data_IF_897158635907
#
_entry.id   IF_897158635907
#
_cell.length_a   1.000
_cell.length_b   1.000
_cell.length_c   1.000
_cell.angle_alpha   90.00
_cell.angle_beta   90.00
_cell.angle_gamma   90.00
#
_symmetry.space_group_name_H-M   'P 1'
#
loop_
_entity.id
_entity.type
_entity.pdbx_description
1 polymer ?
#
# COMPACT_ATOMS: atom_id res chain seq x y z
N UNK A 1 15.12 3.53 -6.38
CA UNK A 1 13.50 2.99 -6.37
C UNK A 1 12.93 2.39 -8.08
N UNK A 2 13.07 3.57 -8.68
CA UNK A 2 11.73 3.12 -9.86
C UNK A 2 12.53 2.12 -10.94
N UNK A 3 13.84 1.83 -11.13
CA UNK A 3 14.61 1.10 -11.63
C UNK A 3 14.14 -0.60 -11.20
N UNK A 4 14.40 -0.64 -9.70
CA UNK A 4 13.73 -2.12 -9.34
C UNK A 4 11.87 -2.03 -9.38
N UNK A 5 11.66 -1.21 -9.01
CA UNK A 5 9.88 -1.53 -9.18
C UNK A 5 9.12 -1.47 -10.70
N UNK A 6 10.03 -1.01 -11.55
CA UNK A 6 9.70 -1.40 -13.23
C UNK A 6 10.02 -3.14 -13.64
N UNK A 7 10.94 -3.30 -12.63
CA UNK A 7 10.94 -4.77 -13.03
C UNK A 7 11.16 -5.91 -12.12
N UNK A 8 9.97 -5.42 -11.52
CA UNK A 8 8.60 -6.42 -10.25
C UNK A 8 9.41 -6.42 -8.93
N UNK A 9 10.12 -6.06 -8.39
CA UNK A 9 10.57 -5.56 -7.29
C UNK A 9 9.71 -4.52 -6.45
N UNK A 10 9.41 -5.22 -4.85
CA UNK A 10 8.61 -4.53 -4.06
C UNK A 10 9.77 -3.77 -2.93
N UNK A 11 9.31 -2.82 -2.55
CA UNK A 11 9.47 -2.16 -1.54
C UNK A 11 9.37 -2.85 -0.20
N UNK A 12 10.42 -3.24 0.46
CA UNK A 12 10.04 -3.56 2.26
C UNK A 12 10.91 -3.20 3.16
N UNK A 13 10.38 -2.07 3.66
CA UNK A 13 11.27 -1.01 4.52
C UNK A 13 12.88 -0.86 4.04
N UNK A 14 13.55 -1.16 4.53
CA UNK A 14 15.41 -1.15 3.61
C UNK A 14 15.43 -1.55 2.56
N UNK A 15 15.18 -2.42 2.32
CA UNK A 15 15.40 -3.57 1.64
C UNK A 15 14.09 -3.48 0.03
N UNK A 16 14.91 -4.64 -1.56
CA UNK A 16 13.99 -4.90 -2.63
C UNK A 16 14.06 -6.30 -2.55
N UNK A 17 12.76 -6.76 -2.70
CA UNK A 17 12.73 -8.38 -2.66
C UNK A 17 11.75 -8.61 -4.10
N UNK A 18 12.28 -9.74 -4.59
CA UNK A 18 11.04 -10.34 -5.18
C UNK A 18 10.98 -11.79 -5.31
N UNK A 19 10.23 -12.86 -5.20
CA UNK A 19 9.82 -14.03 -4.41
C UNK A 19 10.27 -15.05 -6.21
N UNK A 20 10.57 -15.64 -5.84
CA UNK A 20 11.39 -17.02 -6.62
C UNK A 20 10.92 -18.17 -6.87
N UNK A 21 9.48 -18.89 -6.67
CA UNK A 21 9.34 -20.02 -5.96
C UNK A 21 9.37 -20.84 -7.35
N UNK A 22 10.09 -22.22 -7.37
CA UNK A 22 9.78 -22.87 -8.31
C UNK A 22 8.42 -23.48 -8.93
N UNK A 23 7.76 -23.28 -9.92
CA UNK A 23 6.59 -23.73 -10.55
C UNK A 23 5.67 -22.97 -9.55
N UNK A 24 5.81 -21.08 -9.34
CA UNK A 24 4.58 -20.80 -8.61
C UNK A 24 4.96 -19.47 -9.83
N UNK A 25 4.11 -18.59 -9.90
CA UNK A 25 4.24 -17.05 -10.28
C UNK A 25 3.34 -16.64 -9.49
N UNK A 26 2.39 -17.16 -8.86
CA UNK A 26 1.26 -16.11 -7.75
C UNK A 26 1.77 -14.88 -7.28
N UNK A 27 2.80 -14.23 -6.77
CA UNK A 27 2.90 -13.35 -6.27
C UNK A 27 3.90 -12.61 -7.30
N UNK A 28 2.13 -11.57 -8.22
CA UNK A 28 1.98 -10.42 -9.01
C UNK A 28 2.49 -9.30 -8.72
N UNK A 29 3.27 -8.50 -9.18
CA UNK A 29 3.92 -6.99 -9.08
C UNK A 29 2.27 -6.48 -9.57
N UNK A 30 1.66 -5.19 -9.03
CA UNK A 30 0.57 -4.60 -9.52
C UNK A 30 0.67 -3.22 -9.27
N UNK A 31 0.82 -2.71 -10.16
CA UNK A 31 0.57 -0.93 -9.81
C UNK A 31 -0.69 -0.07 -10.90
N UNK A 32 -0.80 0.89 -9.83
CA UNK A 32 -1.89 1.69 -10.51
C UNK A 32 -1.17 2.48 -11.45
N UNK A 33 -2.20 3.26 -12.53
CA UNK A 33 -1.81 4.19 -13.48
C UNK A 33 -2.33 5.41 -13.04
N UNK A 34 -0.59 6.16 -12.26
CA UNK A 34 -1.86 7.24 -11.15
C UNK A 34 -2.52 8.43 -12.52
N UNK A 35 -2.30 8.44 -13.53
CA UNK A 35 -3.28 9.31 -14.36
C UNK A 35 -4.38 9.22 -14.61
N UNK A 36 -4.45 7.96 -14.51
CA UNK A 36 -5.93 7.38 -14.93
C UNK A 36 -7.24 7.01 -13.45
N UNK A 37 -8.52 7.61 -13.61
CA UNK A 37 -9.07 8.30 -12.35
C UNK A 37 -9.42 6.56 -11.83
N UNK A 38 -9.54 6.49 -10.92
CA UNK A 38 -10.29 4.30 -10.62
C UNK A 38 -11.73 4.75 -10.68
N UNK A 39 -12.10 3.78 -11.46
CA UNK A 39 -13.71 3.32 -12.06
C UNK A 39 -14.50 3.16 -10.92
N UNK A 40 -13.69 2.70 -9.89
CA UNK A 40 -14.63 2.25 -8.08
C UNK A 40 -15.58 3.29 -7.57
N UNK A 41 -16.55 3.96 -8.23
CA UNK A 41 -16.88 5.49 -7.43
C UNK A 41 -17.59 4.92 -6.36
N UNK A 42 -18.91 4.01 -6.82
CA UNK A 42 -19.75 3.66 -5.83
C UNK A 42 -18.46 3.16 -4.22
N UNK A 43 -17.51 2.28 -4.20
CA UNK A 43 -16.69 2.30 -2.93
C UNK A 43 -15.86 3.32 -2.73
N UNK A 44 -15.18 4.05 -3.58
CA UNK A 44 -14.83 5.28 -3.15
C UNK A 44 -15.98 6.11 -2.46
N UNK A 45 -16.59 6.30 -3.01
CA UNK A 45 -18.43 7.46 -2.36
C UNK A 45 -18.27 7.14 -0.64
N UNK A 46 -18.63 5.66 -0.31
CA UNK A 46 -19.12 4.97 0.83
C UNK A 46 -17.66 5.19 1.28
N UNK A 47 -16.48 4.87 0.71
CA UNK A 47 -15.25 4.98 1.81
C UNK A 47 -14.78 6.25 2.34
N UNK A 48 -15.52 7.34 1.33
CA UNK A 48 -15.00 8.89 1.79
C UNK A 48 -16.38 9.49 2.72
N UNK A 49 -17.48 8.83 2.95
CA UNK A 49 -18.69 9.11 3.52
C UNK A 49 -18.14 8.22 5.04
N UNK A 50 -17.80 7.38 4.95
CA UNK A 50 -17.47 6.61 6.57
C UNK A 50 -16.25 7.34 7.14
N UNK A 51 -14.83 7.82 5.94
CA UNK A 51 -13.59 8.20 6.79
C UNK A 51 -13.79 9.63 6.89
N UNK A 52 -15.03 10.62 6.51
CA UNK A 52 -14.98 11.98 6.18
C UNK A 52 -14.45 12.66 7.59
N UNK A 53 -14.33 12.26 8.58
CA UNK A 53 -13.43 12.60 9.61
C UNK A 53 -11.78 12.45 10.28
N UNK A 54 -11.82 11.64 8.56
CA UNK A 54 -10.07 11.27 9.09
C UNK A 54 -9.73 12.50 8.06
N UNK A 55 -8.75 13.22 8.86
CA UNK A 55 -7.24 13.97 7.92
C UNK A 55 -6.60 13.05 7.78
N UNK A 56 -5.73 13.70 6.75
CA UNK A 56 -4.58 12.62 5.83
C UNK A 56 -2.99 13.71 6.20
N UNK A 57 -2.12 13.39 7.16
CA UNK A 57 -0.96 14.51 7.53
C UNK A 57 0.48 14.25 7.27
N UNK A 58 1.11 14.55 6.32
CA UNK A 58 2.32 14.40 5.70
C UNK A 58 3.19 14.36 7.50
N UNK A 59 3.99 13.31 8.04
CA UNK A 59 4.81 13.26 8.93
C UNK A 59 6.62 13.82 8.53
N UNK A 60 7.37 13.75 9.87
CA UNK A 60 8.65 14.05 9.78
C UNK A 60 9.33 12.41 9.95
N UNK A 61 10.18 12.04 9.50
CA UNK A 61 10.98 10.83 9.73
C UNK A 61 11.54 10.76 11.12
N UNK A 62 10.86 11.51 12.34
CA UNK A 62 11.08 11.61 13.65
C UNK A 62 9.86 9.86 13.81
N UNK A 63 10.66 8.82 14.78
CA UNK A 63 9.72 8.30 15.12
C UNK A 63 8.54 9.06 16.50
N UNK A 64 7.31 8.34 16.77
CA UNK A 64 6.77 8.88 17.82
C UNK A 64 6.06 7.55 18.62
N UNK A 65 6.07 7.90 19.85
CA UNK A 65 5.82 6.79 20.84
C UNK A 65 4.35 6.40 20.45
N UNK A 66 3.21 7.17 19.76
CA UNK A 66 2.06 6.35 18.93
C UNK A 66 1.78 5.47 17.97
N UNK A 67 3.33 5.73 17.19
CA UNK A 67 3.27 4.94 16.10
C UNK A 67 4.08 3.63 16.48
N UNK A 68 5.01 3.88 17.10
CA UNK A 68 5.04 2.18 18.12
C UNK A 68 3.88 1.60 18.59
N UNK A 69 2.87 1.85 19.54
CA UNK A 69 2.18 2.03 19.75
C UNK A 69 0.98 1.08 18.84
N UNK A 70 0.98 2.15 18.14
CA UNK A 70 -0.07 1.51 16.71
C UNK A 70 0.31 0.43 16.12
N UNK A 71 1.30 0.53 15.55
CA UNK A 71 2.12 -0.90 14.91
C UNK A 71 2.16 -1.83 15.76
N UNK A 72 2.88 -1.83 16.85
CA UNK A 72 2.78 -3.01 18.16
C UNK A 72 1.45 -3.63 17.93
N UNK A 73 0.41 -2.66 18.04
CA UNK A 73 -0.72 -3.51 18.09
C UNK A 73 -1.36 -4.08 17.23
N UNK A 74 -1.01 -3.16 15.98
CA UNK A 74 -1.77 -3.66 14.50
C UNK A 74 -1.04 -5.32 13.77
N UNK A 75 0.07 -5.22 14.55
CA UNK A 75 1.17 -6.46 14.17
C UNK A 75 0.48 -7.73 15.04
N UNK A 76 0.61 -6.89 16.39
CA UNK A 76 0.00 -8.82 17.25
C UNK A 76 -1.52 -9.50 16.79
N UNK A 77 -2.31 -8.02 16.61
CA UNK A 77 -3.31 -8.45 16.33
C UNK A 77 -3.91 -8.69 14.46
N UNK A 78 -2.48 -8.97 13.68
CA UNK A 78 -3.29 -9.11 12.40
C UNK A 78 -2.09 -10.31 11.66
N UNK A 79 -1.11 -10.21 12.32
CA UNK A 79 0.21 -11.01 11.78
C UNK A 79 1.22 -11.80 12.94
N UNK A 80 0.59 -11.94 14.30
CA UNK A 80 0.76 -12.58 15.51
C UNK A 80 2.34 -12.60 15.83
N UNK A 81 3.04 -11.45 15.55
CA UNK A 81 3.92 -10.73 15.81
C UNK A 81 4.24 -10.63 16.63
N UNK A 82 5.42 -10.09 17.30
CA UNK A 82 5.57 -9.61 18.92
C UNK A 82 5.39 -8.18 18.40
N UNK A 83 5.44 -7.27 19.64
CA UNK A 83 5.06 -6.00 19.90
C UNK A 83 6.80 -5.24 19.89
N UNK A 84 7.29 -5.74 20.40
CA UNK A 84 9.08 -5.27 20.88
C UNK A 84 9.48 -5.07 19.68
N UNK A 85 9.21 -6.05 18.39
CA UNK A 85 9.88 -5.77 17.21
C UNK A 85 9.41 -4.63 16.34
N UNK A 86 8.71 -3.50 16.84
CA UNK A 86 7.95 -2.34 16.08
C UNK A 86 8.98 -1.27 16.06
N UNK A 87 9.36 -0.84 16.91
CA UNK A 87 10.62 0.25 16.73
C UNK A 87 11.63 0.10 15.63
N UNK A 88 12.06 -1.28 15.82
CA UNK A 88 12.74 -1.62 14.58
C UNK A 88 12.20 -1.59 13.22
N UNK A 89 11.36 -2.32 13.08
CA UNK A 89 10.29 -1.95 12.06
C UNK A 89 10.17 -0.75 11.10
N UNK A 90 9.82 0.43 12.55
CA UNK A 90 9.74 1.63 11.95
C UNK A 90 10.90 2.05 11.51
N UNK A 91 11.81 1.98 12.10
CA UNK A 91 13.31 2.35 11.81
C UNK A 91 13.60 2.23 10.15
N UNK A 92 13.26 0.93 9.38
CA UNK A 92 13.40 -0.04 8.28
C UNK A 92 12.08 0.74 7.65
N UNK A 93 10.86 0.67 7.60
CA UNK A 93 10.33 1.95 7.05
C UNK A 93 10.59 3.10 6.76
N UNK A 94 11.76 3.86 7.28
CA UNK A 94 12.01 5.04 7.29
C UNK A 94 13.77 5.17 6.85
N UNK A 95 13.69 3.94 6.77
CA UNK A 95 15.47 3.96 6.10
C UNK A 95 15.68 4.60 5.01
N UNK A 96 15.15 5.20 3.81
CA UNK A 96 14.96 5.90 2.78
C UNK A 96 14.17 7.33 3.06
N UNK A 97 15.80 8.09 2.52
CA UNK A 97 15.74 9.43 2.84
C UNK A 97 14.39 9.89 2.11
N UNK A 98 14.03 9.21 0.78
CA UNK A 98 12.75 9.50 0.04
C UNK A 98 11.17 8.73 0.49
N UNK A 99 11.47 8.19 1.89
CA UNK A 99 10.00 7.63 2.80
C UNK A 99 9.71 9.01 3.11
N UNK A 100 7.98 8.64 2.66
CA UNK A 100 7.12 9.05 3.45
C UNK A 100 6.07 8.90 3.77
N UNK A 101 5.96 9.27 5.58
CA UNK A 101 5.11 8.72 6.73
C UNK A 101 3.97 9.83 6.53
N UNK A 102 2.64 8.80 6.47
CA UNK A 102 1.52 10.08 6.35
C UNK A 102 0.41 9.39 7.59
N UNK A 103 0.14 10.09 8.56
CA UNK A 103 -0.65 9.99 9.62
C UNK A 103 -2.11 9.78 9.04
N UNK A 104 -2.97 8.83 9.59
CA UNK A 104 -4.42 9.51 9.67
C UNK A 104 -4.82 9.18 11.10
N UNK A 105 -5.24 10.68 11.02
CA UNK A 105 -6.28 11.38 12.36
C UNK A 105 -7.31 11.53 12.55
N UNK A 106 -8.04 10.96 13.58
CA UNK A 106 -9.21 11.59 13.44
C UNK A 106 -9.89 12.67 13.68
N UNK A 107 -11.10 13.31 14.03
CA UNK A 107 -11.38 15.06 14.32
C UNK A 107 -10.84 15.06 15.69
N UNK A 108 -10.31 14.30 16.27
CA UNK A 108 -9.96 14.47 17.95
C UNK A 108 -8.53 15.00 17.86
N UNK A 109 -7.84 14.23 16.43
CA UNK A 109 -6.45 14.17 16.53
C UNK A 109 -5.88 12.93 16.44
N UNK A 110 -6.67 11.75 17.30
CA UNK A 110 -6.16 10.59 17.08
C UNK A 110 -6.10 9.64 16.60
N UNK A 111 -4.32 9.21 16.65
CA UNK A 111 -3.83 8.71 15.17
C UNK A 111 -4.68 6.77 15.11
N UNK A 112 -5.05 7.14 13.74
CA UNK A 112 -5.91 5.82 13.82
C UNK A 112 -5.48 4.78 12.30
N UNK A 113 -4.64 5.24 11.75
CA UNK A 113 -3.52 4.78 10.72
C UNK A 113 -2.27 5.16 10.46
N UNK A 114 -1.16 4.91 9.84
CA UNK A 114 -0.38 5.19 9.15
C UNK A 114 0.36 4.45 8.07
N UNK A 115 0.01 5.14 7.38
CA UNK A 115 0.76 4.93 5.95
C UNK A 115 2.58 4.81 5.78
N UNK A 116 3.37 3.91 5.43
CA UNK A 116 4.94 4.71 4.92
C UNK A 116 5.04 4.19 3.56
N UNK A 117 4.87 5.35 2.88
CA UNK A 117 4.68 5.44 1.81
C UNK A 117 6.94 5.64 0.92
N UNK A 118 7.16 5.31 -0.43
CA UNK A 118 8.28 6.21 -0.53
C UNK A 118 7.89 6.75 -2.36
N UNK A 119 8.88 7.52 -2.14
CA UNK A 119 8.57 8.47 -3.60
C UNK A 119 9.93 8.10 -4.43
N UNK A 120 9.62 8.17 -5.62
CA UNK A 120 10.36 8.26 -6.66
C UNK A 120 10.83 9.18 -7.76
N UNK A 121 11.40 9.11 -8.70
CA UNK A 121 11.31 10.45 -9.94
C UNK A 121 9.86 10.03 -10.59
N UNK A 122 9.48 8.78 -10.91
CA UNK A 122 8.10 8.57 -11.67
C UNK A 122 7.15 7.88 -10.88
N UNK A 123 7.41 7.16 -9.82
CA UNK A 123 6.90 6.34 -8.52
C UNK A 123 6.77 6.91 -7.52
N UNK A 124 5.06 6.22 -7.13
CA UNK A 124 5.19 6.33 -5.12
C UNK A 124 5.10 4.97 -5.36
N UNK A 125 5.38 3.96 -4.01
CA UNK A 125 5.57 3.44 -3.58
C UNK A 125 5.06 3.11 -2.46
N UNK A 126 3.87 1.97 -2.00
CA UNK A 126 3.74 1.48 -0.47
C UNK A 126 4.56 0.50 -0.57
N UNK A 127 4.65 0.76 0.99
CA UNK A 127 5.86 0.23 1.72
C UNK A 127 4.80 -0.61 2.83
N UNK A 128 4.20 0.16 3.59
CA UNK A 128 3.65 -0.40 4.81
C UNK A 128 2.49 0.58 5.25
N UNK A 129 1.37 -0.06 5.35
CA UNK A 129 0.10 0.62 6.03
C UNK A 129 -0.67 -0.36 7.17
N UNK A 130 -0.07 0.50 8.51
CA UNK A 130 -0.94 0.17 9.79
C UNK A 130 -2.19 0.97 10.60
N UNK A 131 -2.84 0.04 11.21
CA UNK A 131 -4.29 1.18 11.57
C UNK A 131 -4.28 0.49 12.71
N UNK A 132 -5.08 1.20 13.63
CA UNK A 132 -5.43 0.93 14.92
C UNK A 132 -6.67 -0.58 14.75
N UNK A 133 -6.30 -1.07 15.52
CA UNK A 133 -7.30 -2.39 15.51
C UNK A 133 -8.67 -2.50 15.76
N UNK A 134 -9.17 -1.57 16.70
CA UNK A 134 -10.59 -0.82 17.24
C UNK A 134 -11.16 -0.69 15.62
N UNK A 135 -10.70 0.44 14.99
CA UNK A 135 -11.00 1.19 13.88
C UNK A 135 -11.34 -0.18 12.44
N UNK A 136 -11.09 -1.80 12.78
CA UNK A 136 -11.11 -2.09 11.53
C UNK A 136 -12.15 -2.13 10.68
N UNK A 137 -13.70 -1.80 11.24
CA UNK A 137 -14.96 -1.27 10.31
C UNK A 137 -14.55 -0.44 9.31
N UNK A 138 -14.02 0.51 9.71
CA UNK A 138 -13.31 1.97 9.01
C UNK A 138 -12.95 1.37 7.27
N UNK A 139 -12.25 0.33 7.16
CA UNK A 139 -11.88 -0.39 5.99
C UNK A 139 -10.34 0.50 5.96
N UNK A 140 -9.53 0.78 6.52
CA UNK A 140 -8.31 2.15 6.47
C UNK A 140 -7.68 1.84 5.86
N UNK A 141 -7.02 0.82 5.45
CA UNK A 141 -6.29 -0.11 4.46
C UNK A 141 -6.74 0.17 2.65
N UNK A 142 -8.02 0.12 2.80
CA UNK A 142 -8.69 0.34 1.17
C UNK A 142 -8.72 1.74 1.39
N UNK A 143 -9.41 2.70 1.99
CA UNK A 143 -9.28 4.08 1.89
C UNK A 143 -7.84 4.60 1.64
N UNK A 144 -7.23 3.84 2.16
CA UNK A 144 -5.45 4.65 2.19
C UNK A 144 -5.07 4.55 0.80
N UNK A 145 -5.49 3.10 -0.22
CA UNK A 145 -4.86 3.15 -1.58
C UNK A 145 -6.13 4.45 -2.05
N UNK A 146 -7.32 4.38 -2.25
CA UNK A 146 -7.82 5.49 -2.94
C UNK A 146 -7.01 6.94 -2.51
N UNK A 147 -6.59 7.21 -1.60
CA UNK A 147 -6.51 8.63 -0.91
C UNK A 147 -5.03 8.93 -1.41
N UNK A 148 -3.90 8.00 -1.25
CA UNK A 148 -2.37 7.88 -2.09
C UNK A 148 -2.68 7.61 -3.16
N UNK A 149 -3.38 6.83 -3.97
CA UNK A 149 -3.79 7.48 -5.80
C UNK A 149 -3.74 8.64 -6.08
N UNK A 150 -4.96 9.32 -5.46
CA UNK A 150 -5.60 10.58 -5.40
C UNK A 150 -4.00 11.39 -5.16
N UNK A 151 -3.54 11.30 -3.96
CA UNK A 151 -2.13 12.28 -4.44
C UNK A 151 -1.02 11.76 -4.99
N UNK A 152 -0.92 10.17 -5.63
CA UNK A 152 -0.13 10.26 -6.44
C UNK A 152 -0.10 10.72 -8.11
N UNK A 153 -1.66 11.42 -8.07
CA UNK A 153 -2.03 12.14 -9.42
C UNK A 153 -1.67 13.40 -9.33
N UNK A 154 -1.78 14.11 -8.36
CA UNK A 154 -1.83 15.31 -7.87
C UNK A 154 -0.31 15.66 -7.63
N UNK A 155 0.28 14.98 -7.07
CA UNK A 155 1.87 15.22 -7.40
C UNK A 155 2.61 14.33 -8.63
N UNK A 156 1.89 14.29 -9.35
CA UNK A 156 2.42 13.92 -10.82
C UNK A 156 3.28 12.82 -11.34
N UNK A 157 3.10 11.89 -10.53
CA UNK A 157 3.47 10.60 -10.59
C UNK A 157 2.82 9.78 -11.58
N UNK A 158 3.69 8.80 -12.57
CA UNK A 158 2.66 8.46 -13.44
C UNK A 158 2.15 6.84 -13.08
N UNK A 159 2.99 6.25 -12.02
CA UNK A 159 2.66 4.90 -10.87
C UNK A 159 2.41 5.28 -9.70
N UNK A 160 1.31 4.09 -8.71
CA UNK A 160 1.69 3.85 -7.63
C UNK A 160 1.90 2.57 -7.55
N UNK A 161 2.72 2.04 -7.11
CA UNK A 161 3.04 0.61 -6.68
C UNK A 161 2.19 -0.07 -5.10
N UNK A 162 1.27 -0.87 -5.57
CA UNK A 162 0.51 -1.59 -4.71
C UNK A 162 1.58 -2.44 -3.86
N UNK A 163 2.56 -3.03 -4.54
CA UNK A 163 3.42 -4.16 -4.50
C UNK A 163 3.02 -5.56 -5.05
N UNK A 164 2.62 -6.60 -4.36
CA UNK A 164 2.39 -7.61 -5.03
C UNK A 164 0.72 -7.88 -4.70
N UNK A 165 0.40 -8.83 -5.90
CA UNK A 165 -1.38 -9.30 -5.76
C UNK A 165 -0.92 -10.82 -6.25
N UNK A 166 -1.88 -11.50 -4.79
CA UNK A 166 -1.62 -12.83 -4.93
C UNK A 166 -3.06 -13.50 -4.98
N UNK A 167 -3.66 -13.39 -6.45
CA UNK A 167 -4.82 -14.02 -6.91
C UNK A 167 -5.66 -15.43 -5.46
N UNK A 168 -6.49 -14.79 -5.43
CA UNK A 168 -7.61 -16.00 -3.99
C UNK A 168 -6.79 -15.53 -3.08
N UNK A 169 -5.67 -14.93 -2.17
CA UNK A 169 -5.31 -14.37 -0.77
C UNK A 169 -6.38 -13.23 -0.32
N UNK A 170 -6.90 -13.85 0.83
CA UNK A 170 -7.89 -13.01 1.64
C UNK A 170 -6.86 -11.79 1.80
N UNK A 171 -5.71 -11.71 2.02
CA UNK A 171 -5.70 -10.63 2.48
C UNK A 171 -4.30 -9.58 1.21
N UNK A 172 -4.70 -10.03 0.13
CA UNK A 172 -4.16 -9.48 -1.20
C UNK A 172 -4.82 -9.14 -2.22
N UNK A 173 -5.98 -10.19 -2.24
CA UNK A 173 -7.12 -9.84 -3.20
C UNK A 173 -7.56 -8.49 -3.28
N UNK A 174 -8.34 -7.83 -2.46
CA UNK A 174 -8.67 -6.63 -2.14
C UNK A 174 -8.01 -5.42 -3.33
N UNK A 175 -6.32 -5.84 -3.78
CA UNK A 175 -5.47 -4.72 -4.97
C UNK A 175 -6.24 -4.90 -6.04
N UNK A 176 -6.45 -5.85 -6.50
CA UNK A 176 -7.34 -6.52 -7.75
C UNK A 176 -8.63 -5.65 -8.10
N UNK A 177 -8.87 -4.59 -7.18
CA UNK A 177 -10.51 -4.16 -7.44
C UNK A 177 -10.24 -2.24 -7.57
N UNK A 178 -9.08 -2.31 -7.82
CA UNK A 178 -8.67 -1.32 -7.79
C UNK A 178 -8.30 -0.42 -9.89
N UNK A 179 -9.64 -0.76 -10.45
CA UNK A 179 -9.23 -0.65 -11.71
C UNK A 179 -9.04 0.70 -12.03
N UNK A 180 -8.36 1.27 -13.55
CA UNK A 180 -7.81 0.40 -14.12
C UNK A 180 -6.02 0.44 -13.61
N UNK A 181 -6.05 -0.94 -13.66
CA UNK A 181 -4.49 -1.27 -12.71
C UNK A 181 -3.61 -2.21 -13.79
N UNK A 182 -2.24 -2.11 -13.67
CA UNK A 182 -1.39 -2.73 -14.32
C UNK A 182 -0.67 -4.21 -13.59
N UNK A 183 -0.46 -5.10 -14.30
CA UNK A 183 0.37 -6.31 -13.56
C UNK A 183 1.80 -6.40 -14.52
N UNK A 184 3.03 -7.03 -13.97
CA UNK A 184 3.98 -7.13 -14.70
C UNK A 184 3.92 -9.14 -14.95
N UNK A 185 4.04 -8.85 -16.27
CA UNK A 185 3.92 -10.04 -16.72
C UNK A 185 4.89 -11.08 -16.97
N UNK A 186 4.88 -12.42 -16.84
CA UNK A 186 6.02 -13.72 -16.84
C UNK A 186 6.94 -12.96 -17.98
N UNK A 187 7.01 -12.18 -19.13
CA UNK A 187 8.16 -12.19 -20.02
C UNK A 187 8.52 -10.16 -19.92
N UNK A 188 7.92 -9.85 -18.79
CA UNK A 188 8.75 -8.62 -18.13
C UNK A 188 8.53 -7.58 -18.48
N UNK A 189 6.84 -7.69 -19.07
CA UNK A 189 5.92 -6.43 -19.54
C UNK A 189 4.76 -5.64 -18.40
N UNK A 190 4.33 -4.45 -18.52
CA UNK A 190 3.33 -4.20 -17.89
C UNK A 190 2.24 -4.29 -18.66
N UNK A 191 0.92 -4.67 -18.45
CA UNK A 191 -0.03 -4.90 -18.97
C UNK A 191 -1.36 -4.50 -18.22
N UNK A 192 -2.32 -3.23 -18.67
CA UNK A 192 -3.41 -3.25 -18.21
C UNK A 192 -4.27 -4.36 -18.05
N UNK A 193 -5.17 -4.89 -16.79
CA UNK A 193 -5.45 -6.19 -16.81
C UNK A 193 -7.29 -5.63 -16.34
N UNK A 194 -8.26 -6.38 -17.03
CA UNK A 194 -9.62 -5.95 -16.85
C UNK A 194 -10.35 -7.07 -16.34
N UNK A 195 -9.93 -8.39 -16.28
CA UNK A 195 -10.80 -9.34 -15.67
C UNK A 195 -10.10 -9.95 -14.25
N UNK A 196 -10.91 -10.33 -13.51
CA UNK A 196 -10.68 -11.38 -12.30
C UNK A 196 -10.38 -12.73 -11.96
N UNK A 197 -10.45 -13.22 -13.30
CA UNK A 197 -10.31 -14.50 -13.37
C UNK A 197 -9.05 -15.46 -13.08
N UNK A 198 -9.02 -16.57 -12.68
CA UNK A 198 -7.66 -16.96 -12.85
C UNK A 198 -6.95 -17.67 -13.85
N UNK A 199 -7.95 -17.85 -14.94
CA UNK A 199 -7.87 -18.52 -16.32
C UNK A 199 -7.39 -17.02 -17.10
N UNK A 200 -7.56 -16.02 -16.76
CA UNK A 200 -6.98 -14.77 -17.62
C UNK A 200 -5.69 -14.44 -17.03
N UNK A 201 -5.20 -15.20 -15.93
CA UNK A 201 -3.62 -14.25 -15.48
C UNK A 201 -2.32 -14.96 -16.78
N UNK A 202 -1.90 -14.15 -16.85
CA UNK A 202 -0.90 -14.44 -18.35
C UNK A 202 -0.06 -15.47 -17.54
N UNK A 203 0.23 -16.80 -18.01
CA UNK A 203 0.89 -17.90 -18.06
C UNK A 203 2.12 -17.70 -18.37
#
# INVERSE_FOLDING_TARGET
MDYHLSRGWRRAGAYFYRYRCQGCSLCIPLRLVAANPLESHRRRKRLESRNKDIEIVPSSHIIKEEWIGLLARYAETRHETPADEAEETLYSFLASPYALPLEYRDRAGKLVGLSFLEKGIRSLSSVYFAFAPEEAGRSLGTYSVFRETEAARAWGFSYYYLGFWVPGSRKMDYKADFHPFEILTPCGKWQGFMDRGEDALPR
#
